data_IF_754805187601
#
_entry.id   IF_754805187601
#
_cell.length_a   1.000
_cell.length_b   1.000
_cell.length_c   1.000
_cell.angle_alpha   90.00
_cell.angle_beta   90.00
_cell.angle_gamma   90.00
#
_symmetry.space_group_name_H-M   'P 1'
#
loop_
_entity.id
_entity.type
_entity.pdbx_description
1 polymer ?
#
# COMPACT_ATOMS: atom_id res chain seq x y z
N UNK A 1 -1.83 -25.29 7.09
CA UNK A 1 -2.13 -23.84 7.03
C UNK A 1 -1.56 -22.62 6.47
N UNK A 2 -1.46 -21.73 6.17
CA UNK A 2 -1.21 -20.47 5.72
C UNK A 2 -2.38 -19.33 6.08
N UNK A 3 -1.86 -18.32 6.01
CA UNK A 3 -2.70 -16.98 6.12
C UNK A 3 -3.80 -16.81 4.92
N UNK A 4 -4.63 -16.46 5.37
CA UNK A 4 -5.28 -16.13 4.18
C UNK A 4 -5.46 -14.56 3.65
N UNK A 5 -5.39 -13.96 2.83
CA UNK A 5 -5.17 -13.00 2.28
C UNK A 5 -6.41 -12.68 1.02
N UNK A 6 -6.94 -11.21 2.06
CA UNK A 6 -8.16 -10.60 1.41
C UNK A 6 -7.48 -8.95 0.42
N UNK A 7 -8.09 -9.20 -0.60
CA UNK A 7 -8.42 -7.81 -1.26
C UNK A 7 -8.34 -6.61 -0.44
N UNK A 8 -7.76 -5.70 -0.04
CA UNK A 8 -7.89 -4.12 1.16
C UNK A 8 -7.99 -3.42 -0.36
N UNK A 9 -7.38 -3.03 -1.59
CA UNK A 9 -8.26 -2.11 -2.20
C UNK A 9 -7.17 -2.25 -3.60
N UNK A 10 -7.80 -1.70 -4.80
CA UNK A 10 -7.42 -2.38 -5.80
C UNK A 10 -8.21 -3.40 -6.78
N UNK A 11 -7.76 -3.61 -7.70
CA UNK A 11 -6.79 -3.19 -8.63
C UNK A 11 -7.07 -1.74 -9.38
N UNK A 12 -5.97 -0.37 -8.84
CA UNK A 12 -5.90 0.45 -8.90
C UNK A 12 -4.97 0.69 -10.38
N UNK A 13 -6.07 1.20 -11.82
CA UNK A 13 -5.12 1.03 -13.16
C UNK A 13 -4.62 2.43 -13.06
N UNK A 14 -3.51 2.64 -13.57
CA UNK A 14 -3.00 4.17 -14.38
C UNK A 14 -2.62 3.51 -15.53
N UNK A 15 -3.52 3.79 -16.89
CA UNK A 15 -3.44 3.77 -18.35
C UNK A 15 -2.38 3.93 -19.25
N UNK A 16 -1.50 3.21 -19.39
CA UNK A 16 -0.40 3.79 -19.94
C UNK A 16 -0.60 4.00 -21.68
N UNK A 17 0.68 4.78 -22.06
CA UNK A 17 0.30 5.24 -23.64
C UNK A 17 0.05 3.73 -24.46
N UNK A 18 -0.62 4.20 -25.75
CA UNK A 18 -0.93 2.68 -26.47
C UNK A 18 0.55 1.84 -26.76
N UNK A 19 0.33 0.31 -26.31
CA UNK A 19 2.20 -0.38 -26.31
C UNK A 19 2.81 0.45 -25.26
N UNK A 20 2.34 1.35 -24.30
CA UNK A 20 3.80 1.92 -23.31
C UNK A 20 3.54 0.75 -22.31
N UNK A 21 2.39 -0.14 -21.50
CA UNK A 21 2.06 -0.67 -20.55
C UNK A 21 1.82 0.03 -19.23
N UNK A 22 0.62 0.14 -18.55
CA UNK A 22 -0.13 0.67 -18.07
C UNK A 22 0.60 0.44 -16.24
N UNK A 23 0.40 0.92 -15.31
CA UNK A 23 0.51 0.51 -14.10
C UNK A 23 -0.62 -0.24 -13.21
N UNK A 24 -0.38 -0.94 -12.68
CA UNK A 24 -1.34 -1.60 -11.64
C UNK A 24 -1.26 -2.32 -10.20
N UNK A 25 -1.83 -1.72 -9.57
CA UNK A 25 -1.75 -2.71 -8.00
C UNK A 25 -2.50 -2.34 -6.83
N UNK A 26 -2.61 -3.54 -6.48
CA UNK A 26 -3.53 -3.54 -5.11
C UNK A 26 -2.27 -4.27 -4.19
N UNK A 27 -3.31 -4.03 -2.83
CA UNK A 27 -2.94 -3.86 -1.92
C UNK A 27 -4.13 -5.06 -0.88
N UNK A 28 -3.17 -6.31 -0.71
CA UNK A 28 -3.88 -7.48 0.05
C UNK A 28 -3.18 -7.65 1.24
N UNK A 29 -4.54 -7.91 2.61
CA UNK A 29 -3.72 -8.08 3.87
C UNK A 29 -4.28 -9.40 3.91
N UNK A 30 -3.69 -9.85 5.41
CA UNK A 30 -4.10 -11.17 6.20
C UNK A 30 -4.52 -10.68 7.76
N UNK A 31 -4.82 -11.38 8.42
CA UNK A 31 -5.26 -11.05 9.93
C UNK A 31 -5.28 -12.43 10.87
N UNK A 32 -4.61 -11.66 12.23
CA UNK A 32 -4.08 -13.27 12.74
C UNK A 32 -3.41 -13.81 12.20
N UNK A 33 -2.45 -13.30 12.11
CA UNK A 33 -0.88 -14.25 11.38
C UNK A 33 -0.37 -14.99 11.93
N UNK A 34 -0.10 -16.34 11.68
CA UNK A 34 0.14 -17.58 11.81
C UNK A 34 1.76 -17.44 12.07
N UNK A 35 2.61 -17.43 12.97
CA UNK A 35 3.66 -17.77 13.52
C UNK A 35 4.48 -18.64 12.28
N UNK A 36 5.23 -18.40 11.57
CA UNK A 36 6.18 -19.85 11.00
C UNK A 36 7.41 -19.50 11.49
N UNK A 37 8.15 -20.80 11.67
CA UNK A 37 9.77 -20.97 11.62
C UNK A 37 10.15 -20.56 11.63
N UNK A 38 11.46 -19.69 11.74
CA UNK A 38 12.73 -18.61 11.42
C UNK A 38 13.05 -18.98 10.03
N UNK A 39 12.77 -18.37 9.36
CA UNK A 39 13.11 -18.81 7.54
C UNK A 39 12.38 -19.19 6.85
N UNK A 40 10.88 -19.97 7.22
CA UNK A 40 10.26 -20.76 6.36
C UNK A 40 9.28 -20.26 6.27
N UNK A 41 9.00 -18.90 6.70
CA UNK A 41 7.75 -17.75 5.76
C UNK A 41 7.55 -17.87 4.16
N UNK A 42 6.86 -18.51 3.53
CA UNK A 42 6.77 -17.74 2.41
C UNK A 42 5.14 -17.48 1.35
N UNK A 43 5.82 -16.51 0.98
CA UNK A 43 4.59 -15.53 0.20
C UNK A 43 4.32 -15.93 -1.48
N UNK A 44 2.99 -16.59 -1.29
CA UNK A 44 3.04 -16.85 -3.23
C UNK A 44 1.59 -16.03 -3.39
N UNK A 45 2.54 -15.24 -4.72
CA UNK A 45 1.56 -14.18 -5.54
C UNK A 45 1.37 -14.67 -6.80
N UNK A 46 0.36 -14.66 -6.95
CA UNK A 46 -0.33 -15.53 -8.08
C UNK A 46 -1.40 -14.17 -9.61
N UNK A 47 -0.64 -13.83 -10.51
CA UNK A 47 -0.97 -13.39 -11.33
C UNK A 47 -2.19 -14.17 -12.31
N UNK A 48 -3.26 -12.99 -12.99
CA UNK A 48 -4.08 -14.10 -13.77
C UNK A 48 -3.53 -13.89 -15.12
N UNK A 49 -2.54 -13.20 -15.13
CA UNK A 49 -1.80 -12.96 -16.39
C UNK A 49 -0.02 -13.12 -16.21
N UNK A 50 0.76 -13.25 -16.99
CA UNK A 50 1.63 -13.16 -16.76
C UNK A 50 2.19 -11.26 -16.66
N UNK A 51 2.77 -11.15 -15.81
CA UNK A 51 3.17 -10.03 -15.01
C UNK A 51 4.70 -9.79 -15.60
N UNK A 52 5.10 -8.19 -16.28
CA UNK A 52 5.76 -7.78 -17.38
C UNK A 52 7.02 -7.80 -15.96
N UNK A 53 6.96 -6.97 -15.06
CA UNK A 53 7.78 -6.42 -13.99
C UNK A 53 6.56 -6.56 -12.44
N UNK A 54 6.70 -7.44 -12.05
CA UNK A 54 6.27 -8.28 -11.07
C UNK A 54 6.94 -7.27 -9.92
N UNK A 55 6.24 -6.30 -8.81
CA UNK A 55 6.66 -5.52 -7.72
C UNK A 55 5.86 -6.17 -6.54
N UNK A 56 6.91 -7.10 -5.29
CA UNK A 56 6.35 -7.79 -3.96
C UNK A 56 6.31 -6.93 -3.23
N UNK A 57 5.81 -5.72 -2.39
CA UNK A 57 6.16 -4.99 -0.79
C UNK A 57 5.38 -6.36 -0.18
N UNK A 58 6.24 -6.25 0.81
CA UNK A 58 5.60 -7.35 2.73
C UNK A 58 5.72 -6.93 3.57
N UNK A 59 4.67 -5.97 3.70
CA UNK A 59 4.87 -5.72 5.51
C UNK A 59 4.07 -6.60 6.91
N UNK A 60 4.59 -6.72 7.92
CA UNK A 60 3.80 -7.67 8.92
C UNK A 60 3.52 -6.25 10.12
N UNK A 61 2.66 -5.82 10.52
CA UNK A 61 2.62 -5.43 11.94
C UNK A 61 1.64 -6.04 13.14
N UNK A 62 1.85 -5.91 14.20
CA UNK A 62 1.19 -6.43 15.32
C UNK A 62 0.60 -5.34 16.21
N UNK A 63 -0.28 -5.24 16.92
CA UNK A 63 -1.25 -4.73 17.77
C UNK A 63 -2.77 -4.00 17.19
N UNK A 64 -2.79 -4.47 16.02
CA UNK A 64 -4.38 -4.01 15.04
C UNK A 64 -5.09 -5.42 15.46
N UNK A 65 -6.61 -4.70 15.64
CA UNK A 65 -7.48 -5.84 15.71
C UNK A 65 -7.39 -6.88 15.04
N UNK A 66 -7.37 -8.16 15.67
CA UNK A 66 -7.41 -9.76 15.06
C UNK A 66 -8.40 -10.58 13.95
N UNK A 67 -9.95 -9.33 14.49
CA UNK A 67 -11.04 -9.97 14.14
C UNK A 67 -11.61 -8.83 12.32
N UNK A 68 -11.41 -7.80 12.61
CA UNK A 68 -11.55 -6.91 12.10
C UNK A 68 -10.92 -5.43 11.68
N UNK A 69 -9.64 -5.73 11.40
CA UNK A 69 -8.47 -4.52 11.27
C UNK A 69 -9.22 -4.08 9.88
N UNK A 70 -9.31 -3.71 9.00
CA UNK A 70 -9.69 -2.85 7.34
C UNK A 70 -10.44 -1.89 8.07
N UNK A 71 -10.19 -0.63 8.28
CA UNK A 71 -11.04 0.23 8.24
C UNK A 71 -11.63 1.05 6.83
N UNK A 72 -10.62 2.09 6.18
CA UNK A 72 -11.22 2.43 5.12
C UNK A 72 -10.11 2.71 4.24
N UNK A 73 -10.31 2.62 3.13
CA UNK A 73 -9.62 2.98 1.75
C UNK A 73 -9.46 3.63 0.95
N UNK A 74 -8.39 4.42 0.62
CA UNK A 74 -8.27 5.42 -0.97
C UNK A 74 -7.56 4.92 -1.81
N UNK A 75 -7.80 5.01 -2.99
CA UNK A 75 -6.68 4.45 -4.19
C UNK A 75 -6.94 6.17 -4.86
N UNK A 76 -5.90 6.65 -6.11
CA UNK A 76 -6.20 7.30 -7.30
C UNK A 76 -5.04 7.27 -8.15
N UNK A 77 -4.56 7.87 -9.65
CA UNK A 77 -3.98 7.32 -10.39
C UNK A 77 -3.60 8.81 -10.98
N UNK A 78 -2.64 8.66 -11.17
CA UNK A 78 -2.21 10.28 -11.83
C UNK A 78 -1.61 10.25 -12.68
N UNK A 79 -0.53 11.83 -13.52
CA UNK A 79 0.48 12.26 -13.68
C UNK A 79 1.06 13.27 -13.09
N UNK A 80 2.02 13.46 -12.47
CA UNK A 80 2.14 14.90 -11.37
C UNK A 80 3.43 14.34 -10.89
N UNK A 81 4.13 15.22 -10.12
CA UNK A 81 5.49 15.57 -9.36
C UNK A 81 5.17 14.65 -7.99
N UNK A 82 3.77 14.04 -7.27
CA UNK A 82 3.25 13.82 -6.27
C UNK A 82 2.02 12.79 -6.49
N UNK A 83 2.23 11.49 -6.16
CA UNK A 83 1.85 10.73 -5.95
C UNK A 83 0.69 11.21 -5.01
N UNK A 84 -0.93 10.74 -4.95
CA UNK A 84 -1.99 11.30 -3.92
C UNK A 84 -3.16 10.27 -3.62
N UNK A 85 -3.43 9.20 -2.85
CA UNK A 85 -4.40 8.58 -2.80
C UNK A 85 -5.88 8.99 -3.07
N UNK A 86 -5.72 10.26 -2.38
CA UNK A 86 -7.44 11.03 -2.18
C UNK A 86 -7.46 10.62 -0.54
N UNK A 87 -8.21 11.52 -0.10
CA UNK A 87 -8.44 11.87 1.20
C UNK A 87 -9.88 10.67 1.57
N UNK A 88 -9.36 9.89 2.83
CA UNK A 88 -10.43 8.98 3.64
C UNK A 88 -10.60 9.71 5.08
N UNK A 89 -11.59 9.18 5.71
CA UNK A 89 -11.71 9.67 7.16
C UNK A 89 -12.01 8.51 7.85
N UNK A 90 -11.56 8.62 8.86
CA UNK A 90 -10.82 7.00 9.34
C UNK A 90 -12.46 6.83 10.41
N UNK A 91 -13.00 5.50 10.76
CA UNK A 91 -13.45 5.75 11.76
C UNK A 91 -12.98 5.16 13.25
N UNK A 92 -11.77 4.59 13.36
CA UNK A 92 -11.86 4.16 14.67
C UNK A 92 -10.90 5.39 15.43
N UNK A 93 -10.47 5.61 16.39
CA UNK A 93 -9.54 6.69 16.75
C UNK A 93 -8.22 6.43 16.86
N UNK A 94 -7.64 4.65 16.90
CA UNK A 94 -6.83 4.20 16.51
C UNK A 94 -6.05 3.37 15.03
N UNK A 95 -5.85 4.12 14.37
CA UNK A 95 -5.57 3.50 13.19
C UNK A 95 -3.90 3.62 12.77
N UNK A 96 -3.64 2.38 12.07
CA UNK A 96 -2.36 2.05 11.14
C UNK A 96 -2.66 2.68 9.75
N UNK A 97 -2.03 3.53 9.05
CA UNK A 97 -2.02 4.07 7.21
C UNK A 97 -0.76 3.17 7.10
N UNK A 98 -1.24 2.53 6.15
CA UNK A 98 -0.35 1.99 5.04
C UNK A 98 -0.52 2.64 3.97
N UNK A 99 0.54 3.24 3.29
CA UNK A 99 0.44 3.83 1.92
C UNK A 99 1.60 2.94 0.88
N UNK A 100 1.07 3.00 -0.64
CA UNK A 100 1.96 2.39 -1.45
C UNK A 100 1.31 3.05 -2.57
N UNK A 101 2.84 3.73 -3.18
CA UNK A 101 2.86 3.81 -4.92
C UNK A 101 3.38 2.89 -5.66
N UNK A 102 2.90 2.66 -6.90
CA UNK A 102 3.56 2.17 -8.15
C UNK A 102 3.90 3.50 -9.39
N UNK A 103 5.04 3.45 -9.52
CA UNK A 103 5.74 4.53 -10.78
C UNK A 103 6.11 4.22 -11.63
N UNK A 104 6.12 5.26 -12.51
CA UNK A 104 6.76 5.03 -13.60
C UNK A 104 8.28 5.53 -13.73
N UNK A 105 8.46 6.68 -12.59
CA UNK A 105 9.98 7.40 -12.22
C UNK A 105 10.46 6.72 -11.19
N UNK A 106 10.98 7.78 -9.63
CA UNK A 106 11.30 7.19 -8.76
C UNK A 106 10.41 8.56 -7.63
N UNK A 107 10.36 7.13 -6.28
CA UNK A 107 9.86 8.27 -5.30
C UNK A 107 10.83 8.54 -5.00
N UNK A 108 10.86 9.91 -4.46
CA UNK A 108 12.07 10.53 -3.73
C UNK A 108 11.92 10.46 -2.06
N UNK A 109 10.80 10.14 -1.48
CA UNK A 109 10.72 9.84 -0.23
C UNK A 109 9.27 9.51 0.40
N UNK A 110 8.70 9.57 1.58
CA UNK A 110 8.04 9.30 2.07
C UNK A 110 6.72 10.73 2.02
N UNK A 111 5.57 10.68 2.34
CA UNK A 111 4.40 11.58 2.57
C UNK A 111 4.78 12.19 4.26
N UNK A 112 4.62 13.78 3.87
CA UNK A 112 4.18 14.29 5.18
C UNK A 112 3.36 13.42 6.37
N UNK A 113 4.19 13.23 7.48
CA UNK A 113 3.95 12.36 8.65
C UNK A 113 3.70 10.67 8.10
N UNK A 114 4.26 10.70 7.44
CA UNK A 114 4.27 9.37 6.91
C UNK A 114 5.97 8.56 7.17
N UNK A 115 6.23 7.17 7.57
CA UNK A 115 7.44 6.59 7.36
C UNK A 115 7.37 5.94 6.66
N UNK A 116 9.11 5.99 5.59
CA UNK A 116 9.35 5.01 4.96
C UNK A 116 9.70 4.03 5.35
N UNK A 117 9.15 2.66 4.70
CA UNK A 117 9.34 1.41 5.19
C UNK A 117 10.32 0.60 4.01
N UNK A 118 10.12 1.12 2.52
CA UNK A 118 10.96 0.47 1.67
C UNK A 118 10.80 1.90 0.70
N UNK A 119 11.70 1.88 -0.24
CA UNK A 119 11.78 2.26 -1.56
C UNK A 119 12.46 1.38 -2.68
N UNK A 120 11.64 0.43 -3.52
CA UNK A 120 12.29 -0.71 -4.12
C UNK A 120 13.28 -0.35 -5.54
N UNK A 121 13.73 -1.20 -5.95
CA UNK A 121 14.80 -0.98 -6.48
C UNK A 121 15.45 -1.94 -7.85
N UNK A 122 15.33 -1.66 -9.36
CA UNK A 122 15.05 -0.57 -9.64
C UNK A 122 13.94 0.34 -9.84
N UNK A 123 12.72 0.09 -9.55
CA UNK A 123 11.55 0.23 -9.72
C UNK A 123 10.55 1.81 -9.06
N UNK A 124 11.52 2.04 -8.11
CA UNK A 124 11.38 3.31 -7.12
C UNK A 124 9.98 3.32 -6.76
N UNK A 125 9.26 2.37 -6.35
CA UNK A 125 7.86 1.97 -5.95
C UNK A 125 8.18 2.35 -4.46
N UNK A 126 7.04 2.99 -3.16
CA UNK A 126 7.02 2.85 -2.14
C UNK A 126 6.35 2.34 -1.43
N UNK A 127 6.76 1.63 -0.16
CA UNK A 127 5.81 1.15 0.82
C UNK A 127 6.04 2.74 2.23
N UNK A 128 5.07 2.73 2.81
CA UNK A 128 5.32 3.95 3.88
C UNK A 128 3.85 3.44 4.93
N UNK A 129 4.11 4.43 6.16
CA UNK A 129 3.21 4.22 6.87
C UNK A 129 3.43 5.14 8.39
N UNK A 130 2.37 5.30 8.60
CA UNK A 130 1.66 5.70 9.86
C UNK A 130 0.74 5.77 10.99
N UNK A 131 1.41 6.11 12.27
CA UNK A 131 0.48 5.44 13.36
C UNK A 131 -0.36 6.66 13.94
N UNK A 132 -2.16 6.79 13.58
CA UNK A 132 -2.46 7.80 14.32
C UNK A 132 -3.61 7.96 15.13
N UNK A 133 -4.19 8.62 16.12
CA UNK A 133 -4.34 8.72 17.29
C UNK A 133 -5.68 9.46 17.64
N UNK A 134 -6.36 9.47 16.47
CA UNK A 134 -7.75 10.28 16.28
C UNK A 134 -8.06 9.85 15.07
N UNK A 135 -9.80 9.81 15.13
CA UNK A 135 -10.66 9.70 14.01
C UNK A 135 -10.32 11.21 13.14
N UNK A 136 -9.75 10.90 11.50
CA UNK A 136 -9.41 12.15 10.83
C UNK A 136 -9.93 12.18 9.28
N UNK A 137 -9.34 12.83 8.60
CA UNK A 137 -9.55 13.17 7.19
C UNK A 137 -7.49 12.82 6.75
N UNK A 138 -7.59 11.39 6.27
CA UNK A 138 -6.01 11.07 6.14
C UNK A 138 -5.75 11.18 4.82
N UNK A 139 -4.79 11.12 3.99
CA UNK A 139 -4.29 10.60 2.64
C UNK A 139 -2.57 10.43 2.97
N UNK A 140 -2.20 9.50 1.87
CA UNK A 140 -1.01 8.86 1.69
C UNK A 140 -0.37 9.67 0.46
N UNK A 141 0.60 10.38 0.38
CA UNK A 141 0.81 11.34 -0.57
C UNK A 141 2.65 10.58 -0.26
N UNK A 142 3.13 10.31 -1.83
CA UNK A 142 4.71 10.37 -2.17
C UNK A 142 5.57 11.44 -2.96
N UNK A 143 6.18 11.94 -2.48
CA UNK A 143 6.57 13.39 -4.25
C UNK A 143 7.61 12.09 -4.64
N UNK A 144 7.75 12.76 -5.92
CA UNK A 144 8.42 11.88 -7.43
C UNK A 144 9.68 12.96 -7.77
N UNK A 145 10.73 12.05 -7.96
CA UNK A 145 11.88 12.90 -8.28
C UNK A 145 11.64 13.44 -9.61
N UNK A 146 10.72 13.27 -10.25
CA UNK A 146 10.16 14.15 -11.65
C UNK A 146 8.63 13.52 -11.78
N UNK A 147 7.88 14.39 -12.20
CA UNK A 147 6.25 14.07 -12.92
C UNK A 147 6.61 12.82 -13.91
N UNK A 148 5.66 12.30 -13.54
CA UNK A 148 5.32 10.78 -14.35
C UNK A 148 4.29 10.41 -13.95
N UNK A 149 3.51 9.53 -14.44
CA UNK A 149 2.73 8.10 -14.20
C UNK A 149 2.73 7.60 -13.06
N UNK A 150 1.65 7.52 -12.29
CA UNK A 150 1.64 7.10 -10.14
C UNK A 150 0.33 6.60 -10.26
N UNK A 151 0.32 5.34 -9.73
CA UNK A 151 -0.87 4.76 -8.90
C UNK A 151 -0.61 5.57 -6.76
N UNK A 152 -1.27 5.58 -6.44
CA UNK A 152 -1.36 5.85 -5.43
C UNK A 152 -2.58 5.12 -4.22
N UNK A 153 -2.20 4.09 -3.22
CA UNK A 153 -2.98 3.83 -2.38
C UNK A 153 -2.79 3.88 -1.26
N UNK A 154 -3.81 3.77 -0.14
CA UNK A 154 -3.77 4.18 1.16
C UNK A 154 -5.04 2.82 1.69
N UNK A 155 -4.28 2.00 2.84
CA UNK A 155 -5.35 1.39 3.17
C UNK A 155 -5.22 1.56 5.16
N UNK A 156 -6.06 1.64 5.79
CA UNK A 156 -6.27 1.86 7.09
C UNK A 156 -7.04 0.89 7.81
N UNK A 157 -5.82 0.49 9.09
CA UNK A 157 -6.14 -0.56 9.84
C UNK A 157 -6.23 -0.58 11.24
N UNK A 158 -7.62 -0.61 12.19
CA UNK A 158 -7.89 -0.64 13.24
C UNK A 158 -7.06 -0.97 13.92
N UNK A 159 -6.37 -0.30 15.15
CA UNK A 159 -5.92 -0.93 16.37
C UNK A 159 -6.43 -1.84 17.14
N UNK A 160 -5.94 -2.74 17.87
CA UNK A 160 -6.65 -3.93 18.36
C UNK A 160 -7.70 -2.75 19.71
N UNK A 161 -8.90 -3.09 19.97
CA UNK A 161 -9.71 -2.31 21.39
C UNK A 161 -8.84 -2.88 22.74
N UNK A 162 -8.65 -1.85 23.71
CA UNK A 162 -8.20 -2.12 24.67
C UNK A 162 -9.08 -3.41 24.98
#
# INVERSE_FOLDING_TARGET
MGNAYTLAVGPTVQPGAAGGGGLTQAIYYAKNILGAAANANTVTVRFSVAATYPDVRILEYSGLDRTNPLDVTAAAAGNSSTSDSGAVTTTNGNDLLVGGNMVWTITAGPGVGFTSRMITSPDGDIAEDQVVTSTGSYRATAPLSGAGPWVMQLVTFRAAGP
#
